data_IF_495182127340
#
_entry.id   IF_495182127340
#
_cell.length_a   1.000
_cell.length_b   1.000
_cell.length_c   1.000
_cell.angle_alpha   90.00
_cell.angle_beta   90.00
_cell.angle_gamma   90.00
#
_symmetry.space_group_name_H-M   'P 1'
#
loop_
_entity.id
_entity.type
_entity.pdbx_description
1 polymer ?
#
# COMPACT_ATOMS: atom_id res chain seq x y z
N UNK A 1 2.17 10.15 11.38
CA UNK A 1 1.53 9.83 9.51
C UNK A 1 0.84 9.11 9.84
N UNK A 2 -0.19 7.87 10.48
CA UNK A 2 -1.43 7.47 10.06
C UNK A 2 -2.50 8.93 10.62
N UNK A 3 -1.98 9.70 11.38
CA UNK A 3 -2.63 11.13 11.72
C UNK A 3 -3.28 11.71 10.69
N UNK A 4 -2.48 11.36 9.90
CA UNK A 4 -1.96 12.81 8.78
C UNK A 4 -3.16 11.85 7.12
N UNK A 5 -3.07 10.19 7.49
CA UNK A 5 -3.77 9.74 6.36
C UNK A 5 -5.27 9.88 6.77
N UNK A 6 -5.62 9.92 8.27
CA UNK A 6 -6.63 9.87 8.94
C UNK A 6 -7.22 11.20 8.26
N UNK A 7 -6.46 12.50 8.73
CA UNK A 7 -7.09 13.63 8.43
C UNK A 7 -7.44 14.25 7.23
N UNK A 8 -6.20 13.33 5.59
CA UNK A 8 -6.29 13.24 4.61
C UNK A 8 -7.83 12.81 3.94
N UNK A 9 -8.13 11.75 4.37
CA UNK A 9 -9.60 10.95 4.04
C UNK A 9 -10.69 11.44 4.60
N UNK A 10 -10.74 11.94 5.82
CA UNK A 10 -11.70 12.90 6.80
C UNK A 10 -12.24 13.89 5.89
N UNK A 11 -11.10 15.02 5.62
CA UNK A 11 -11.04 16.09 4.85
C UNK A 11 -11.09 16.36 3.57
N UNK A 12 -10.24 15.95 2.93
CA UNK A 12 -10.18 16.01 1.52
C UNK A 12 -11.59 15.25 0.51
N UNK A 13 -11.28 13.83 1.37
CA UNK A 13 -12.07 13.00 0.58
C UNK A 13 -13.37 12.52 1.37
N UNK A 14 -14.00 13.47 1.55
CA UNK A 14 -15.44 13.52 2.58
C UNK A 14 -15.93 13.34 1.88
N UNK A 15 -16.39 13.70 0.24
CA UNK A 15 -17.43 13.55 -0.45
C UNK A 15 -17.79 11.52 -0.80
N UNK A 16 -16.52 10.83 -0.45
CA UNK A 16 -16.26 9.83 -0.42
C UNK A 16 -16.26 8.47 0.40
N UNK A 17 -15.74 9.23 1.68
CA UNK A 17 -15.06 8.41 2.94
C UNK A 17 -16.23 8.41 3.70
N UNK A 18 -16.83 7.84 4.34
CA UNK A 18 -17.43 7.43 5.52
C UNK A 18 -16.83 7.32 6.74
N UNK A 19 -15.69 6.40 6.80
CA UNK A 19 -15.01 6.39 7.91
C UNK A 19 -13.91 5.77 7.45
N UNK A 20 -12.87 5.85 8.89
CA UNK A 20 -11.08 5.84 8.45
C UNK A 20 -10.93 4.87 9.75
N UNK A 21 -10.50 3.66 10.20
CA UNK A 21 -9.66 2.80 11.07
C UNK A 21 -8.42 2.33 10.99
N UNK A 22 -7.37 3.07 11.60
CA UNK A 22 -6.07 2.57 11.77
C UNK A 22 -5.47 1.62 12.69
N UNK A 23 -5.03 0.79 12.44
CA UNK A 23 -3.97 -0.05 13.24
C UNK A 23 -2.35 0.49 13.02
N UNK A 24 -1.73 0.90 13.93
CA UNK A 24 -0.83 0.89 14.30
C UNK A 24 0.01 -0.32 15.10
N UNK A 25 1.21 -0.18 14.47
CA UNK A 25 2.37 -1.45 14.97
C UNK A 25 2.25 -2.76 13.93
N UNK A 26 1.19 -2.71 12.83
CA UNK A 26 0.69 -3.98 12.17
C UNK A 26 0.61 -3.52 10.44
N UNK A 27 0.48 -3.79 9.36
CA UNK A 27 0.81 -4.13 8.39
C UNK A 27 0.89 -5.06 7.37
N UNK A 28 0.66 -5.34 6.21
CA UNK A 28 0.87 -6.33 5.20
C UNK A 28 2.35 -7.11 5.20
N UNK A 29 3.07 -5.69 5.15
CA UNK A 29 4.65 -6.31 5.14
C UNK A 29 5.12 -6.74 6.47
N UNK A 30 4.63 -6.59 7.79
CA UNK A 30 5.33 -7.07 9.09
C UNK A 30 4.43 -6.31 10.01
N UNK A 31 5.39 -6.70 11.10
CA UNK A 31 5.08 -5.82 12.82
C UNK A 31 5.88 -5.40 12.89
N UNK A 32 5.98 -3.79 13.27
CA UNK A 32 6.37 -3.03 13.99
C UNK A 32 6.55 -1.07 14.16
N UNK A 33 7.19 -0.77 15.54
CA UNK A 33 6.67 0.56 15.84
C UNK A 33 6.23 1.53 14.39
N UNK A 34 7.09 1.29 13.50
CA UNK A 34 7.48 1.84 12.07
C UNK A 34 6.10 1.38 10.96
N UNK A 35 5.17 0.63 11.79
CA UNK A 35 3.87 0.21 10.83
C UNK A 35 2.55 0.57 10.73
N UNK A 36 2.07 0.62 9.94
CA UNK A 36 0.67 0.53 10.21
C UNK A 36 -0.08 0.81 8.69
N UNK A 37 -1.21 0.44 9.33
CA UNK A 37 -2.39 0.38 8.30
C UNK A 37 -3.88 0.95 8.49
N UNK A 38 -4.61 1.64 7.53
CA UNK A 38 -5.48 2.23 7.83
C UNK A 38 -6.67 1.91 6.30
N UNK A 39 -7.78 1.13 7.17
CA UNK A 39 -8.74 1.06 6.88
C UNK A 39 -9.90 1.75 6.31
N UNK A 40 -10.32 2.01 5.03
CA UNK A 40 -11.24 3.64 4.87
C UNK A 40 -12.06 2.81 4.03
N UNK A 41 -13.34 2.99 4.82
CA UNK A 41 -14.44 2.63 4.24
C UNK A 41 -14.99 4.19 3.21
N UNK A 42 -15.51 3.62 2.29
CA UNK A 42 -16.14 4.72 1.78
C UNK A 42 -17.89 4.71 1.43
N UNK A 43 -18.16 5.80 1.49
CA UNK A 43 -19.99 5.71 1.25
C UNK A 43 -20.13 4.61 0.03
N UNK A 44 -21.77 4.52 0.01
CA UNK A 44 -22.18 3.85 -0.95
C UNK A 44 -22.15 4.61 -2.36
N UNK A 45 -22.28 3.56 -3.04
CA UNK A 45 -22.01 4.16 -4.48
C UNK A 45 -22.89 5.13 -5.21
N UNK A 46 -23.98 5.17 -4.66
CA UNK A 46 -25.13 5.81 -4.97
C UNK A 46 -25.14 7.36 -4.57
N UNK A 47 -23.87 7.47 -3.36
CA UNK A 47 -23.48 8.88 -2.69
C UNK A 47 -22.33 9.44 -3.39
N UNK A 48 -22.14 8.49 -4.32
CA UNK A 48 -20.37 8.66 -5.01
C UNK A 48 -20.42 9.02 -6.82
N UNK A 49 -21.96 9.91 -7.03
CA UNK A 49 -21.80 10.22 -8.37
C UNK A 49 -20.28 10.67 -9.22
N UNK A 50 -20.29 10.23 -10.51
CA UNK A 50 -19.60 10.62 -11.40
C UNK A 50 -18.03 9.65 -11.31
N UNK A 51 -17.06 9.50 -12.33
CA UNK A 51 -16.10 8.80 -11.98
C UNK A 51 -15.06 9.13 -11.24
N UNK A 52 -15.20 10.83 -10.54
CA UNK A 52 -14.05 11.26 -9.73
C UNK A 52 -14.05 10.67 -8.90
N UNK A 53 -15.20 10.73 -8.18
CA UNK A 53 -15.39 9.98 -7.26
C UNK A 53 -15.50 8.16 -7.12
N UNK A 54 -14.87 7.64 -7.88
CA UNK A 54 -14.48 5.90 -7.91
C UNK A 54 -13.40 5.10 -7.42
N UNK A 55 -13.34 4.42 -6.89
CA UNK A 55 -12.09 3.89 -5.87
C UNK A 55 -11.01 4.43 -6.17
N UNK A 56 -10.46 3.98 -7.76
CA UNK A 56 -9.64 4.06 -8.17
C UNK A 56 -9.06 5.74 -8.77
N UNK A 57 -9.84 6.70 -8.84
CA UNK A 57 -9.86 7.99 -8.69
C UNK A 57 -9.38 8.15 -6.91
N UNK A 58 -9.96 7.72 -6.30
CA UNK A 58 -9.52 8.10 -4.67
C UNK A 58 -8.23 7.71 -4.76
N UNK A 59 -8.16 6.60 -5.05
CA UNK A 59 -6.62 5.97 -4.97
C UNK A 59 -6.00 7.56 -5.83
N UNK A 60 -5.69 7.10 -6.82
CA UNK A 60 -5.31 8.48 -7.45
C UNK A 60 -4.58 9.78 -7.07
N UNK A 61 -5.49 10.35 -6.47
CA UNK A 61 -6.00 11.41 -5.29
C UNK A 61 -4.72 11.14 -4.38
N UNK A 62 -5.49 10.01 -3.57
CA UNK A 62 -4.41 9.55 -2.37
C UNK A 62 -3.17 9.39 -2.79
N UNK A 63 -2.67 8.67 -3.74
CA UNK A 63 -1.10 8.21 -3.80
C UNK A 63 -0.42 9.81 -4.28
N UNK A 64 -1.17 10.41 -4.88
CA UNK A 64 -0.52 12.00 -5.20
C UNK A 64 -0.35 12.73 -3.65
N UNK A 65 -1.41 12.88 -2.68
CA UNK A 65 -0.75 13.38 -1.81
C UNK A 65 0.24 12.94 -0.85
N UNK A 66 0.27 11.05 -0.23
CA UNK A 66 1.11 10.80 0.38
C UNK A 66 2.33 11.01 -0.40
N UNK A 67 2.43 10.94 -1.74
CA UNK A 67 3.84 10.60 -2.40
C UNK A 67 4.75 12.27 -1.90
N UNK A 68 3.74 12.95 -0.89
CA UNK A 68 4.79 14.26 -0.25
C UNK A 68 5.12 14.21 1.64
N UNK A 69 4.43 12.63 1.42
CA UNK A 69 5.34 12.81 3.11
C UNK A 69 6.30 12.08 2.89
N UNK A 70 7.15 13.19 4.09
CA UNK A 70 8.73 12.64 3.47
C UNK A 70 9.23 11.67 5.04
N UNK A 71 8.51 11.58 5.64
CA UNK A 71 8.96 10.83 6.76
C UNK A 71 8.54 9.20 6.82
N UNK A 72 7.81 9.09 5.73
CA UNK A 72 7.60 7.63 5.53
C UNK A 72 6.79 7.14 4.33
N UNK A 73 6.50 5.96 3.75
CA UNK A 73 5.81 5.55 2.58
C UNK A 73 4.12 5.41 2.44
N UNK A 74 3.20 5.58 2.22
CA UNK A 74 1.98 4.97 2.20
C UNK A 74 1.62 5.12 0.59
N UNK A 75 1.19 3.56 0.55
CA UNK A 75 0.32 3.07 -0.71
C UNK A 75 -0.98 2.66 -0.27
N UNK A 76 -2.03 3.37 -1.04
CA UNK A 76 -3.27 3.59 -1.23
C UNK A 76 -3.32 2.36 -1.92
N UNK A 77 -4.46 1.04 -1.58
CA UNK A 77 -4.66 0.34 -3.20
C UNK A 77 -5.85 -0.14 -2.72
N UNK A 78 -6.96 -0.85 -3.65
CA UNK A 78 -8.04 -1.32 -3.48
C UNK A 78 -7.55 -2.47 -2.87
N UNK A 79 -8.11 -3.54 -2.51
CA UNK A 79 -8.44 -4.87 -1.98
C UNK A 79 -8.90 -5.49 -3.30
N UNK A 80 -8.24 -6.73 -3.71
CA UNK A 80 -8.26 -7.94 -4.89
C UNK A 80 -9.87 -8.20 -4.08
N UNK A 81 -10.66 -8.64 -4.93
CA UNK A 81 -12.07 -9.15 -5.31
C UNK A 81 -11.54 -10.54 -4.48
N UNK A 82 -10.36 -11.47 -4.28
CA UNK A 82 -10.13 -12.37 -4.37
C UNK A 82 -8.88 -13.01 -3.76
N UNK A 83 -8.63 -12.45 -2.32
CA UNK A 83 -7.47 -11.88 -1.90
C UNK A 83 -6.12 -13.43 -2.09
N UNK A 84 -7.14 -14.93 -1.97
CA UNK A 84 -6.03 -15.73 -1.79
C UNK A 84 -5.31 -16.10 -3.38
N UNK A 85 -5.82 -15.28 -4.53
CA UNK A 85 -5.70 -15.32 -5.74
C UNK A 85 -4.37 -14.85 -6.07
N UNK A 86 -4.04 -13.72 -5.38
CA UNK A 86 -3.05 -12.60 -5.44
C UNK A 86 -3.38 -11.32 -6.64
N UNK A 87 -2.41 -11.06 -6.83
CA UNK A 87 -2.76 -10.48 -8.33
C UNK A 87 -2.55 -11.11 -9.97
N UNK A 88 -3.26 -11.51 -10.47
CA UNK A 88 -3.29 -12.07 -11.34
C UNK A 88 -2.07 -12.27 -12.81
N UNK A 89 -1.44 -10.90 -12.76
CA UNK A 89 -0.36 -10.48 -13.19
C UNK A 89 1.01 -10.02 -12.20
N UNK A 90 0.80 -10.45 -10.73
CA UNK A 90 2.08 -10.27 -9.93
C UNK A 90 2.31 -11.52 -10.49
N UNK A 91 3.83 -11.30 -10.03
CA UNK A 91 4.63 -12.74 -9.79
C UNK A 91 5.24 -12.78 -8.42
N UNK A 92 4.91 -13.65 -7.08
CA UNK A 92 5.86 -13.77 -6.54
C UNK A 92 7.62 -14.49 -6.12
N UNK A 93 8.00 -14.11 -5.29
CA UNK A 93 9.55 -14.77 -5.66
C UNK A 93 9.97 -14.88 -3.96
N UNK A 94 10.04 -16.06 -3.72
CA UNK A 94 10.92 -16.69 -2.60
C UNK A 94 12.63 -16.75 -2.86
N UNK A 95 13.47 -16.17 -2.50
CA UNK A 95 14.59 -15.95 -2.42
C UNK A 95 15.39 -17.21 -1.14
N UNK A 96 15.88 -18.48 -1.41
CA UNK A 96 16.34 -18.94 -0.91
C UNK A 96 18.37 -19.41 -0.25
N UNK A 97 18.71 -19.06 0.27
CA UNK A 97 20.44 -19.90 0.92
C UNK A 97 20.23 -21.18 1.05
N UNK A 98 20.69 -21.68 -0.14
CA UNK A 98 20.46 -23.10 -0.48
C UNK A 98 22.19 -23.71 0.26
N UNK A 99 23.05 -22.68 -0.11
CA UNK A 99 24.64 -22.64 0.47
C UNK A 99 25.02 -22.63 1.98
N UNK A 100 24.05 -21.90 2.76
CA UNK A 100 24.30 -21.53 4.28
C UNK A 100 25.38 -20.53 3.89
N UNK A 101 25.38 -19.49 2.66
CA UNK A 101 26.05 -18.50 3.00
C UNK A 101 25.87 -17.21 3.90
N UNK A 102 24.62 -17.63 4.73
CA UNK A 102 24.11 -16.81 5.73
C UNK A 102 23.52 -15.26 5.15
N UNK A 103 23.17 -14.55 6.39
CA UNK A 103 22.08 -13.53 6.15
C UNK A 103 22.72 -12.07 4.97
N UNK A 104 23.83 -11.70 5.17
CA UNK A 104 24.61 -10.53 4.35
C UNK A 104 25.08 -10.77 2.43
N UNK A 105 25.14 -12.73 2.24
CA UNK A 105 24.99 -12.56 1.07
C UNK A 105 24.00 -12.79 0.84
N UNK A 106 22.89 -13.33 1.44
CA UNK A 106 21.49 -13.33 0.98
C UNK A 106 20.52 -12.17 1.01
N UNK A 107 21.10 -11.09 1.52
CA UNK A 107 20.48 -9.71 1.09
C UNK A 107 21.15 -8.91 0.22
N UNK A 108 22.24 -9.44 -0.60
CA UNK A 108 22.96 -8.85 -1.27
C UNK A 108 22.97 -9.27 -2.36
N UNK A 109 22.38 -10.77 -2.40
CA UNK A 109 21.20 -11.11 -3.47
C UNK A 109 20.36 -10.70 -4.31
N UNK A 110 19.41 -10.74 -2.71
CA UNK A 110 18.35 -9.93 -3.21
C UNK A 110 18.77 -8.82 -3.73
N UNK A 111 19.49 -7.61 -3.04
CA UNK A 111 19.62 -6.24 -3.92
C UNK A 111 19.89 -6.51 -5.26
N UNK A 112 20.58 -7.26 -5.63
CA UNK A 112 21.56 -7.22 -6.98
C UNK A 112 20.05 -7.68 -8.02
N UNK A 113 19.32 -8.89 -7.47
CA UNK A 113 17.60 -9.27 -8.18
C UNK A 113 16.84 -7.98 -8.16
N UNK A 114 16.34 -7.33 -7.14
CA UNK A 114 15.90 -5.99 -7.30
C UNK A 114 16.94 -4.85 -7.87
N UNK A 115 17.79 -5.02 -8.26
CA UNK A 115 18.54 -4.00 -9.77
C UNK A 115 18.13 -4.22 -10.71
N UNK A 116 18.23 -5.95 -11.24
CA UNK A 116 18.04 -5.86 -12.41
C UNK A 116 16.35 -6.00 -13.09
N UNK A 117 15.96 -5.90 -11.89
CA UNK A 117 14.53 -5.84 -12.47
C UNK A 117 14.28 -4.45 -12.45
N UNK A 118 15.10 -3.28 -12.25
CA UNK A 118 14.66 -1.62 -12.65
C UNK A 118 15.70 -1.55 -13.66
N UNK A 119 16.47 -2.38 -14.52
CA UNK A 119 16.85 -1.98 -15.82
C UNK A 119 15.99 -2.38 -16.72
N UNK A 120 15.21 -3.11 -16.66
CA UNK A 120 14.19 -4.11 -17.58
C UNK A 120 12.71 -3.49 -17.86
N UNK A 121 12.47 -2.28 -17.13
CA UNK A 121 11.38 -1.17 -17.55
C UNK A 121 11.72 -0.46 -18.14
#
# INVERSE_FOLDING_TARGET
MLDQVTHYYLNNEKANVESVFTVNGFSFSGQGQNSGMAFVSLKSWEERNGEENSVEAVIARATRAFSQIRDGLVFPFNMPAIVELGTATGFDFELIDQGGLGHDALTKARNQLLGYGREAS
#
